data_IF_386023614291
#
_entry.id   IF_386023614291
#
_cell.length_a   1.000
_cell.length_b   1.000
_cell.length_c   1.000
_cell.angle_alpha   90.00
_cell.angle_beta   90.00
_cell.angle_gamma   90.00
#
_symmetry.space_group_name_H-M   'P 1'
#
loop_
_entity.id
_entity.type
_entity.pdbx_description
1 polymer ?
#
# COMPACT_ATOMS: atom_id res chain seq x y z
N UNK A 1 -5.14 16.07 31.55
CA UNK A 1 -3.36 15.17 31.36
C UNK A 1 -3.18 13.92 31.55
N UNK A 2 -4.09 13.11 30.26
CA UNK A 2 -3.60 12.18 29.93
C UNK A 2 -3.32 11.89 28.55
N UNK A 3 -1.66 12.25 28.52
CA UNK A 3 -1.15 11.86 27.12
C UNK A 3 -1.37 10.43 27.21
N UNK A 4 -1.15 9.81 25.97
CA UNK A 4 -1.11 8.53 25.50
C UNK A 4 -2.04 7.51 25.66
N UNK A 5 -1.76 6.56 24.70
CA UNK A 5 -2.34 4.95 24.39
C UNK A 5 -3.74 4.95 24.13
N UNK A 6 -3.71 4.06 22.89
CA UNK A 6 -4.79 3.65 22.31
C UNK A 6 -5.64 3.53 21.14
N UNK A 7 -5.31 4.69 20.49
CA UNK A 7 -5.35 3.90 19.04
C UNK A 7 -4.87 2.92 18.39
N UNK A 8 -4.82 1.68 19.01
CA UNK A 8 -4.87 0.48 18.24
C UNK A 8 -5.75 0.25 16.98
N UNK A 9 -6.05 1.15 15.95
CA UNK A 9 -6.87 0.60 14.76
C UNK A 9 -6.33 -0.62 14.47
N UNK A 10 -7.14 -1.91 15.27
CA UNK A 10 -6.82 -3.19 14.89
C UNK A 10 -7.85 -3.13 13.88
N UNK A 11 -6.98 -2.71 12.34
CA UNK A 11 -7.34 -3.68 10.87
C UNK A 11 -7.96 -5.24 11.90
N UNK A 12 -9.15 -5.45 11.34
CA UNK A 12 -9.91 -6.51 11.19
C UNK A 12 -9.11 -7.56 10.38
N UNK A 13 -7.97 -8.49 10.72
CA UNK A 13 -7.87 -9.30 9.62
C UNK A 13 -8.21 -10.31 9.24
N UNK A 14 -9.20 -9.60 8.13
CA UNK A 14 -10.19 -9.97 6.99
C UNK A 14 -9.41 -11.33 6.26
N UNK A 15 -9.53 -12.82 6.72
CA UNK A 15 -8.38 -13.74 6.25
C UNK A 15 -8.80 -13.98 4.67
N UNK A 16 -9.02 -13.17 3.83
CA UNK A 16 -9.72 -14.00 2.72
C UNK A 16 -9.44 -12.80 1.34
N UNK A 17 -8.84 -12.03 1.02
CA UNK A 17 -8.90 -11.24 0.11
C UNK A 17 -7.86 -11.77 -1.41
N UNK A 18 -8.26 -12.47 -1.78
CA UNK A 18 -7.31 -12.96 -2.25
C UNK A 18 -6.44 -12.17 -3.57
N UNK A 19 -5.16 -11.84 -3.08
CA UNK A 19 -4.01 -11.00 -4.36
C UNK A 19 -4.55 -11.52 -5.85
N UNK A 20 -4.76 -9.61 -6.51
CA UNK A 20 -5.16 -9.67 -7.83
C UNK A 20 -4.34 -11.16 -8.89
N UNK A 21 -5.22 -11.96 -9.52
CA UNK A 21 -4.72 -12.87 -10.46
C UNK A 21 -3.33 -12.50 -11.13
N UNK A 22 -2.72 -11.42 -10.98
CA UNK A 22 -1.42 -10.81 -11.79
C UNK A 22 -0.17 -11.27 -11.03
N UNK A 23 0.55 -12.18 -10.59
CA UNK A 23 1.69 -12.31 -10.14
C UNK A 23 3.00 -11.66 -10.98
N UNK A 24 2.72 -10.17 -10.28
CA UNK A 24 3.93 -9.30 -10.30
C UNK A 24 5.13 -10.40 -10.31
N UNK A 25 5.77 -10.32 -11.13
CA UNK A 25 7.12 -11.14 -11.26
C UNK A 25 8.66 -10.86 -10.80
N UNK A 26 8.35 -9.90 -9.91
CA UNK A 26 9.31 -9.19 -8.61
C UNK A 26 10.46 -9.77 -8.66
N UNK A 27 11.62 -9.57 -9.13
CA UNK A 27 12.94 -9.91 -8.90
C UNK A 27 13.56 -9.46 -7.59
N UNK A 28 14.82 -10.29 -7.16
CA UNK A 28 15.24 -9.22 -6.10
C UNK A 28 15.84 -7.93 -6.87
N UNK A 29 15.91 -6.84 -5.71
CA UNK A 29 15.78 -5.28 -6.16
C UNK A 29 14.53 -4.44 -6.83
N UNK A 30 13.32 -5.22 -6.46
CA UNK A 30 12.07 -4.67 -7.56
C UNK A 30 11.35 -3.70 -7.06
N UNK A 31 11.80 -2.85 -5.58
CA UNK A 31 11.27 -2.16 -4.65
C UNK A 31 12.36 -0.98 -4.97
N UNK A 32 12.02 -0.40 -5.25
CA UNK A 32 12.89 0.83 -5.48
C UNK A 32 12.62 2.39 -4.95
N UNK A 33 13.30 3.21 -4.36
CA UNK A 33 12.80 4.73 -3.80
C UNK A 33 11.60 5.05 -2.89
N UNK A 34 11.63 3.96 -1.96
CA UNK A 34 10.18 4.02 -0.83
C UNK A 34 10.56 5.42 -0.40
N UNK A 35 10.30 6.53 0.11
CA UNK A 35 11.14 6.93 1.03
C UNK A 35 9.66 7.90 2.04
N UNK A 36 10.97 7.88 2.90
CA UNK A 36 9.77 8.94 4.44
C UNK A 36 10.15 10.34 3.87
N UNK A 37 9.29 10.91 5.04
CA UNK A 37 8.94 12.55 4.68
C UNK A 37 7.77 12.87 4.34
N UNK A 38 7.24 13.98 3.77
CA UNK A 38 5.73 14.30 3.65
C UNK A 38 5.84 14.15 2.06
N UNK A 39 4.14 13.73 2.14
CA UNK A 39 3.97 13.20 0.90
C UNK A 39 2.54 14.12 0.78
N UNK A 40 2.02 14.65 -0.76
CA UNK A 40 0.66 14.75 -0.87
C UNK A 40 -0.12 14.19 -1.44
N UNK A 41 -1.66 13.97 -1.52
CA UNK A 41 -2.54 13.11 -2.34
C UNK A 41 -2.08 12.78 -4.36
N UNK A 42 -2.00 11.87 -4.42
CA UNK A 42 -1.40 11.34 -5.75
C UNK A 42 -0.36 12.01 -6.21
N UNK A 43 0.81 12.39 -4.93
CA UNK A 43 2.24 12.31 -5.31
C UNK A 43 2.98 10.81 -5.08
N UNK A 44 4.29 10.99 -6.24
CA UNK A 44 4.75 9.69 -6.41
C UNK A 44 5.90 9.77 -5.13
N UNK A 45 5.41 8.77 -4.37
CA UNK A 45 6.05 8.37 -3.40
C UNK A 45 7.33 6.96 -3.72
N UNK A 46 6.81 6.14 -4.50
CA UNK A 46 8.08 5.21 -5.15
C UNK A 46 7.95 4.49 -6.32
N UNK A 47 8.34 3.47 -6.94
CA UNK A 47 8.55 2.64 -7.64
C UNK A 47 8.20 0.83 -7.14
N UNK A 48 7.26 0.09 -8.07
CA UNK A 48 7.63 -1.01 -8.70
C UNK A 48 8.31 -1.47 -9.62
N UNK A 49 9.33 -2.01 -9.63
CA UNK A 49 10.10 -2.49 -10.94
C UNK A 49 9.84 -4.12 -10.78
N UNK A 50 9.43 -4.56 -11.54
CA UNK A 50 9.45 -6.52 -11.88
C UNK A 50 10.62 -6.33 -13.32
N UNK A 51 10.50 -7.66 -13.67
CA UNK A 51 11.36 -7.97 -14.78
C UNK A 51 10.55 -7.71 -15.88
N UNK A 52 9.37 -7.38 -16.32
CA UNK A 52 8.41 -6.52 -17.00
C UNK A 52 8.01 -5.64 -17.36
N UNK A 53 7.96 -5.44 -15.84
CA UNK A 53 7.28 -4.08 -15.83
C UNK A 53 7.74 -2.94 -14.73
N UNK A 54 7.73 -1.89 -15.82
CA UNK A 54 8.04 -1.20 -13.91
C UNK A 54 6.17 -0.15 -13.58
N UNK A 55 5.97 -0.26 -12.75
CA UNK A 55 4.91 0.84 -11.79
C UNK A 55 4.78 1.72 -11.02
N UNK A 56 4.87 2.84 -10.92
CA UNK A 56 5.04 4.33 -10.20
C UNK A 56 3.88 4.07 -9.48
N UNK A 57 4.28 4.54 -8.03
CA UNK A 57 3.39 4.58 -6.73
C UNK A 57 2.94 5.95 -6.24
N UNK A 58 1.81 6.29 -6.47
CA UNK A 58 0.86 7.32 -5.80
C UNK A 58 0.41 7.43 -4.67
N UNK A 59 0.33 8.56 -3.77
CA UNK A 59 -0.14 8.38 -2.34
C UNK A 59 -1.44 8.86 -2.63
N UNK A 60 -2.47 7.88 -1.74
CA UNK A 60 -3.84 7.47 -1.47
C UNK A 60 -4.02 8.92 -0.84
N UNK A 61 -3.17 9.86 0.01
CA UNK A 61 -3.51 10.31 0.47
C UNK A 61 -2.79 11.47 1.06
N UNK A 62 -2.66 12.78 1.61
CA UNK A 62 -2.13 13.94 2.12
C UNK A 62 -1.23 13.73 3.61
N UNK A 63 -0.35 13.31 3.86
CA UNK A 63 0.54 12.68 4.84
C UNK A 63 1.55 13.05 4.99
N UNK A 64 2.16 12.07 6.03
CA UNK A 64 3.92 12.20 6.69
C UNK A 64 4.17 10.96 6.65
N UNK A 65 4.77 9.84 5.55
CA UNK A 65 5.35 8.67 5.81
C UNK A 65 6.22 8.80 7.02
N UNK A 66 5.83 7.53 7.87
CA UNK A 66 6.53 7.74 9.14
C UNK A 66 7.16 6.41 9.33
N UNK A 67 7.13 5.26 8.13
CA UNK A 67 7.64 4.24 8.03
C UNK A 67 7.68 3.70 6.65
N UNK A 68 8.53 2.89 6.69
CA UNK A 68 9.06 2.06 5.11
C UNK A 68 9.18 0.53 5.16
N UNK A 69 8.70 -0.07 4.86
CA UNK A 69 8.90 -2.53 4.70
C UNK A 69 9.91 -2.09 4.26
N UNK A 70 11.51 -2.09 5.10
CA UNK A 70 12.59 -2.56 4.91
C UNK A 70 13.06 -4.05 4.68
N UNK A 71 11.92 -5.17 5.08
CA UNK A 71 11.90 -6.12 4.50
C UNK A 71 11.40 -6.27 3.09
N UNK A 72 11.17 -5.45 2.52
CA UNK A 72 10.95 -5.75 1.32
C UNK A 72 12.71 -5.25 0.11
N UNK A 73 12.98 -4.88 0.59
CA UNK A 73 14.66 -4.68 0.21
C UNK A 73 15.38 -6.15 0.10
N UNK A 74 15.29 -7.34 0.75
CA UNK A 74 15.93 -8.24 1.20
C UNK A 74 14.74 -9.45 0.22
N UNK A 75 13.59 -9.17 0.21
CA UNK A 75 12.80 -9.95 0.41
C UNK A 75 11.30 -9.32 -0.60
N UNK A 76 11.57 -8.68 -2.22
CA UNK A 76 10.16 -8.03 -2.74
C UNK A 76 9.19 -8.88 -3.10
N UNK A 77 9.28 -10.42 -2.76
CA UNK A 77 8.70 -11.90 -3.17
C UNK A 77 7.55 -11.65 -1.96
N UNK A 78 7.74 -10.51 -0.70
CA UNK A 78 6.50 -10.69 0.48
C UNK A 78 5.37 -9.58 -0.35
N UNK A 79 5.66 -9.01 -1.42
CA UNK A 79 4.34 -8.08 -2.20
C UNK A 79 3.62 -8.62 -2.34
N UNK A 80 3.59 -10.17 -3.52
CA UNK A 80 3.54 -11.10 -3.88
C UNK A 80 2.78 -12.27 -3.15
N UNK A 81 2.90 -12.83 -2.15
CA UNK A 81 2.41 -13.44 -1.22
C UNK A 81 1.30 -13.13 -0.18
N UNK A 82 1.70 -11.92 0.51
CA UNK A 82 1.28 -10.76 1.07
C UNK A 82 0.63 -9.76 1.17
N UNK A 83 0.45 -9.50 0.22
CA UNK A 83 0.20 -7.92 -0.10
C UNK A 83 -0.54 -6.89 1.08
N UNK A 84 -1.29 -7.58 1.93
CA UNK A 84 -1.83 -7.10 3.30
C UNK A 84 -1.19 -6.65 4.26
N UNK A 85 -0.45 -7.76 4.40
CA UNK A 85 0.41 -8.32 5.65
C UNK A 85 1.80 -8.12 5.96
N UNK A 86 2.32 -8.91 5.26
CA UNK A 86 4.34 -8.72 5.28
C UNK A 86 4.79 -8.11 4.03
N UNK A 87 3.42 -7.64 3.42
CA UNK A 87 3.77 -6.90 1.98
C UNK A 87 3.86 -5.53 1.55
N UNK A 88 3.08 -5.00 2.91
CA UNK A 88 2.87 -3.57 3.05
C UNK A 88 4.01 -3.16 2.24
N UNK A 89 3.89 -1.56 2.27
CA UNK A 89 4.60 -1.04 1.63
C UNK A 89 5.24 0.15 2.33
N UNK A 90 4.47 1.26 2.47
CA UNK A 90 4.57 2.07 3.80
C UNK A 90 3.26 2.75 4.77
N UNK A 91 3.96 3.51 5.47
CA UNK A 91 2.94 3.80 6.82
C UNK A 91 2.88 4.94 6.75
N UNK A 92 2.26 5.86 6.88
CA UNK A 92 1.69 6.63 6.63
C UNK A 92 0.93 7.74 7.69
N UNK A 93 1.21 8.91 8.67
CA UNK A 93 0.09 9.91 9.21
C UNK A 93 -0.65 10.76 8.05
N UNK A 94 -2.19 10.69 8.87
CA UNK A 94 -2.66 11.55 7.98
C UNK A 94 -2.85 12.86 8.04
N UNK A 95 -2.64 13.65 6.77
CA UNK A 95 -2.75 15.51 7.31
C UNK A 95 -4.38 15.56 7.23
N UNK A 96 -5.31 15.02 6.35
CA UNK A 96 -6.71 14.91 6.45
C UNK A 96 -7.40 13.83 6.03
N UNK A 97 -8.14 13.66 7.45
CA UNK A 97 -8.86 12.28 7.39
C UNK A 97 -10.24 12.42 6.43
N UNK A 98 -10.72 13.56 5.77
CA UNK A 98 -11.90 13.67 5.26
C UNK A 98 -11.71 12.76 3.60
N UNK A 99 -10.39 13.18 3.58
CA UNK A 99 -9.84 12.25 2.09
C UNK A 99 -10.15 10.91 2.17
N UNK A 100 -10.48 9.80 3.22
CA UNK A 100 -10.61 8.62 3.13
C UNK A 100 -12.24 8.22 2.63
N UNK A 101 -12.84 9.35 2.65
CA UNK A 101 -14.41 9.40 2.20
C UNK A 101 -14.04 9.44 0.59
N UNK A 102 -13.37 9.70 -0.28
CA UNK A 102 -13.05 9.76 -1.40
C UNK A 102 -12.59 8.74 -2.02
N UNK A 103 -12.39 7.70 -0.63
CA UNK A 103 -11.70 6.27 -1.46
C UNK A 103 -12.77 5.03 -1.65
N UNK A 104 -12.28 4.17 -2.82
CA UNK A 104 -13.51 3.20 -2.67
C UNK A 104 -13.64 1.97 -1.91
N UNK A 105 -14.74 2.11 -1.54
CA UNK A 105 -15.14 0.42 -0.46
C UNK A 105 -14.81 -0.69 -0.94
N UNK A 106 -14.20 -1.54 -0.23
CA UNK A 106 -14.45 -3.25 -0.26
C UNK A 106 -15.06 -3.73 -1.71
N UNK A 107 -16.53 -3.50 -1.22
CA UNK A 107 -17.57 -3.54 -2.05
C UNK A 107 -17.31 -3.01 -3.31
N UNK A 108 -17.00 -1.78 -3.51
CA UNK A 108 -17.39 -0.63 -4.34
C UNK A 108 -16.13 -0.92 -5.44
N UNK A 109 -14.57 -1.55 -4.75
CA UNK A 109 -13.48 -2.17 -5.54
C UNK A 109 -13.51 -3.39 -6.00
N UNK A 110 -14.61 -4.39 -5.48
CA UNK A 110 -14.71 -5.50 -6.17
C UNK A 110 -15.01 -5.60 -7.05
N UNK A 111 -16.39 -4.36 -7.25
CA UNK A 111 -17.43 -4.48 -8.73
C UNK A 111 -16.43 -3.35 -9.84
N UNK A 112 -15.63 -2.62 -9.79
CA UNK A 112 -14.44 -2.24 -10.50
C UNK A 112 -13.74 -3.12 -10.83
N UNK A 113 -13.26 -4.04 -10.26
CA UNK A 113 -12.08 -5.36 -10.92
C UNK A 113 -12.78 -6.20 -11.59
N UNK A 114 -14.22 -6.60 -11.56
CA UNK A 114 -15.11 -7.20 -12.60
C UNK A 114 -15.25 -6.58 -13.49
N UNK A 115 -15.54 -5.43 -13.42
CA UNK A 115 -16.05 -4.15 -14.43
C UNK A 115 -15.16 -4.41 -15.40
N UNK A 116 -13.62 -4.62 -15.59
CA UNK A 116 -12.75 -4.61 -16.24
C UNK A 116 -11.92 -5.72 -16.69
N UNK A 117 -12.58 -7.13 -16.14
CA UNK A 117 -12.32 -8.13 -16.65
C UNK A 117 -13.29 -8.49 -17.38
N UNK A 118 -14.72 -8.00 -17.67
CA UNK A 118 -15.15 -8.51 -18.59
C UNK A 118 -15.54 -7.49 -20.20
#
# INVERSE_FOLDING_TARGET
SVRALLCTLRAVPSPAAPCPPRPWQLGVGAVRTLRTGPALLSDEFGALESVKAASELYSPLSGEVTEINEALAENPGLVNKSCYEDGWLIKMTLSNPSELDELMSEEAYEKYIKSIEE
#
